data_IF_124092714942
#
_entry.id   IF_124092714942
#
_cell.length_a   1.000
_cell.length_b   1.000
_cell.length_c   1.000
_cell.angle_alpha   90.00
_cell.angle_beta   90.00
_cell.angle_gamma   90.00
#
_symmetry.space_group_name_H-M   'P 1'
#
loop_
_entity.id
_entity.type
_entity.pdbx_description
1 polymer ?
#
# COMPACT_ATOMS: atom_id res chain seq x y z
N UNK A 1 27.01 3.52 12.43
CA UNK A 1 26.33 3.09 10.96
C UNK A 1 26.21 1.74 11.46
N UNK A 2 27.54 0.75 11.63
CA UNK A 2 27.18 -0.93 12.20
C UNK A 2 25.79 -1.17 12.89
N UNK A 3 25.77 -0.26 13.64
CA UNK A 3 23.96 -0.76 14.42
C UNK A 3 22.81 -0.50 13.73
N UNK A 4 22.74 1.13 13.09
CA UNK A 4 22.01 1.14 12.28
C UNK A 4 21.48 -0.28 11.14
N UNK A 5 22.65 -0.87 10.68
CA UNK A 5 21.95 -2.08 9.45
C UNK A 5 21.72 -3.27 10.22
N UNK A 6 22.10 -3.36 11.95
CA UNK A 6 21.98 -4.79 12.36
C UNK A 6 20.47 -4.86 12.51
N UNK A 7 19.89 -3.41 12.95
CA UNK A 7 18.62 -3.20 13.50
C UNK A 7 17.60 -3.40 12.34
N UNK A 8 18.08 -3.20 10.92
CA UNK A 8 17.05 -3.64 10.39
C UNK A 8 17.38 -5.11 9.58
N UNK A 9 18.42 -5.34 9.44
CA UNK A 9 18.69 -7.24 9.44
C UNK A 9 17.82 -7.94 10.38
N UNK A 10 17.90 -7.68 11.42
CA UNK A 10 16.93 -8.29 12.58
C UNK A 10 15.95 -8.16 12.33
N UNK A 11 15.31 -6.43 12.63
CA UNK A 11 13.94 -6.67 12.15
C UNK A 11 13.25 -7.46 10.93
N UNK A 12 14.01 -7.57 9.70
CA UNK A 12 13.95 -8.10 8.47
C UNK A 12 13.87 -9.60 8.82
N UNK A 13 14.56 -10.23 9.50
CA UNK A 13 14.55 -11.62 9.88
C UNK A 13 13.08 -12.32 10.86
N UNK A 14 13.18 -11.67 11.75
CA UNK A 14 12.01 -11.69 12.42
C UNK A 14 10.93 -11.33 11.91
N UNK A 15 10.62 -10.12 11.03
CA UNK A 15 9.21 -10.37 10.01
C UNK A 15 8.92 -11.15 9.11
N UNK A 16 10.14 -11.82 8.53
CA UNK A 16 10.06 -12.75 7.62
C UNK A 16 10.01 -14.02 8.12
N UNK A 17 10.11 -14.22 9.12
CA UNK A 17 9.48 -15.27 10.07
C UNK A 17 8.16 -15.26 10.25
N UNK A 18 7.65 -14.00 11.05
CA UNK A 18 6.21 -13.83 10.82
C UNK A 18 5.72 -13.65 9.48
N UNK A 19 5.39 -14.61 9.11
CA UNK A 19 4.83 -15.03 7.57
C UNK A 19 2.93 -14.41 7.55
N UNK A 20 2.77 -14.29 8.73
CA UNK A 20 1.18 -13.48 9.09
C UNK A 20 1.25 -12.24 8.98
N UNK A 21 1.79 -11.49 9.01
CA UNK A 21 2.33 -9.71 8.72
C UNK A 21 1.89 -9.71 7.44
N UNK A 22 3.27 -10.25 6.43
CA UNK A 22 3.08 -9.84 4.85
C UNK A 22 1.33 -10.67 4.18
N UNK A 23 0.89 -11.85 4.83
CA UNK A 23 -0.19 -12.06 4.22
C UNK A 23 -1.49 -11.51 4.88
N UNK A 24 -1.60 -10.51 6.16
CA UNK A 24 -2.72 -9.83 6.57
C UNK A 24 -2.63 -8.70 5.26
N UNK A 25 -1.23 -7.85 5.27
CA UNK A 25 -1.79 -6.61 4.11
C UNK A 25 -1.97 -7.21 2.78
N UNK A 26 -1.52 -8.30 2.39
CA UNK A 26 -1.70 -8.63 0.73
C UNK A 26 -3.18 -9.09 0.91
N UNK A 27 -3.67 -10.20 1.87
CA UNK A 27 -5.40 -10.45 2.07
C UNK A 27 -6.15 -9.04 2.08
N UNK A 28 -5.67 -7.82 2.98
CA UNK A 28 -6.74 -6.72 3.36
C UNK A 28 -6.26 -6.06 1.62
N UNK A 29 -5.38 -5.94 0.63
CA UNK A 29 -5.61 -5.02 -0.08
C UNK A 29 -6.15 -5.80 -1.33
N UNK A 30 -6.04 -6.95 -1.30
CA UNK A 30 -7.13 -8.08 -2.15
C UNK A 30 -8.45 -8.11 -1.91
N UNK A 31 -8.48 -8.10 -0.48
CA UNK A 31 -10.21 -8.23 -0.49
C UNK A 31 -10.80 -6.84 -0.68
N UNK A 32 -10.35 -5.31 -0.19
CA UNK A 32 -10.61 -4.27 -1.06
C UNK A 32 -10.66 -4.02 -2.27
N UNK A 33 -9.95 -4.45 -3.11
CA UNK A 33 -9.35 -4.63 -4.59
C UNK A 33 -10.79 -5.63 -5.37
N UNK A 34 -11.38 -6.48 -4.60
CA UNK A 34 -12.30 -7.53 -4.68
C UNK A 34 -13.61 -7.05 -4.62
N UNK A 35 -13.75 -6.37 -3.30
CA UNK A 35 -15.12 -5.26 -3.37
C UNK A 35 -14.91 -4.37 -4.07
N UNK A 36 -14.32 -3.74 -4.33
CA UNK A 36 -14.70 -2.35 -5.22
C UNK A 36 -15.77 -2.52 -6.58
N UNK A 37 -15.31 -3.63 -7.83
CA UNK A 37 -15.95 -3.61 -8.65
C UNK A 37 -17.17 -3.83 -7.96
N UNK A 38 -17.81 -4.92 -7.25
CA UNK A 38 -19.08 -5.29 -6.84
C UNK A 38 -19.55 -4.15 -5.96
N UNK A 39 -18.90 -3.23 -5.39
CA UNK A 39 -19.93 -1.81 -4.88
C UNK A 39 -20.15 -0.99 -5.90
N UNK A 40 -19.68 -0.80 -7.18
CA UNK A 40 -19.90 0.23 -8.06
C UNK A 40 -20.63 -0.33 -9.51
N UNK A 41 -20.42 -1.50 -9.68
CA UNK A 41 -21.35 -2.00 -10.58
C UNK A 41 -20.79 -2.12 -11.69
N UNK A 42 -21.97 -2.79 -12.56
CA UNK A 42 -21.39 -3.34 -14.26
C UNK A 42 -21.11 -2.01 -15.40
N UNK A 43 -20.89 -1.04 -14.83
CA UNK A 43 -20.23 0.13 -15.40
C UNK A 43 -18.45 0.49 -15.43
N UNK A 44 -18.40 -0.68 -16.49
CA UNK A 44 -16.60 -0.48 -16.68
C UNK A 44 -16.58 0.83 -17.41
N UNK A 45 -17.05 1.46 -17.90
CA UNK A 45 -15.89 2.89 -18.43
C UNK A 45 -15.83 4.03 -16.99
N UNK A 46 -16.43 3.95 -16.25
CA UNK A 46 -16.47 4.44 -15.16
C UNK A 46 -15.91 3.84 -14.09
N UNK A 47 -15.55 2.34 -14.06
CA UNK A 47 -14.66 1.14 -13.24
C UNK A 47 -13.36 1.85 -13.58
N UNK A 48 -12.87 2.02 -14.97
CA UNK A 48 -12.21 2.27 -15.31
C UNK A 48 -11.16 3.59 -14.99
N UNK A 49 -12.11 5.14 -15.19
CA UNK A 49 -12.05 5.84 -14.76
C UNK A 49 -11.13 6.15 -13.44
N UNK A 50 -11.67 5.21 -12.64
CA UNK A 50 -11.70 5.53 -10.99
C UNK A 50 -10.92 4.76 -10.76
N UNK A 51 -10.16 3.55 -11.48
CA UNK A 51 -9.49 1.88 -11.01
C UNK A 51 -8.26 2.79 -10.04
N UNK A 52 -7.62 3.85 -10.78
CA UNK A 52 -6.14 4.18 -10.13
C UNK A 52 -6.52 4.79 -8.78
N UNK A 53 -6.99 5.81 -8.84
CA UNK A 53 -7.55 6.27 -7.42
C UNK A 53 -7.98 5.35 -6.08
N UNK A 54 -8.77 4.61 -6.49
CA UNK A 54 -9.28 3.46 -5.93
C UNK A 54 -7.92 2.73 -5.60
N UNK A 55 -7.06 1.94 -6.44
CA UNK A 55 -6.03 1.42 -5.67
C UNK A 55 -5.28 2.11 -5.28
N UNK A 56 -5.43 2.88 -5.30
CA UNK A 56 -4.16 3.89 -4.16
C UNK A 56 -4.56 3.93 -2.50
N UNK A 57 -6.21 4.13 -2.76
CA UNK A 57 -7.14 4.25 -1.50
C UNK A 57 -6.85 2.31 -0.97
N UNK A 58 -7.13 1.58 -1.44
CA UNK A 58 -6.67 0.39 -1.00
C UNK A 58 -5.60 -0.31 -0.45
N UNK A 59 -4.49 0.32 -1.01
CA UNK A 59 -2.79 0.26 -0.88
C UNK A 59 -2.55 0.75 0.54
N UNK A 60 -3.06 2.32 0.59
CA UNK A 60 -3.03 2.98 1.69
C UNK A 60 -4.09 2.68 2.81
N UNK A 61 -4.64 2.07 2.59
CA UNK A 61 -6.14 0.77 4.03
C UNK A 61 -5.01 -0.09 4.50
N UNK A 62 -4.82 -0.76 3.73
CA UNK A 62 -3.54 -2.03 3.87
C UNK A 62 -2.00 -1.78 4.86
N UNK A 63 -1.64 -0.49 4.61
CA UNK A 63 -0.64 0.09 5.26
C UNK A 63 -1.24 0.98 6.53
N UNK A 64 -2.50 1.26 6.83
CA UNK A 64 -2.81 2.13 8.15
C UNK A 64 -3.42 0.98 8.93
N UNK A 65 -3.51 -0.37 8.27
CA UNK A 65 -4.18 -1.71 9.11
C UNK A 65 -3.19 -2.05 9.86
N UNK A 66 -2.22 -2.50 8.97
CA UNK A 66 -0.94 -3.07 9.13
C UNK A 66 -0.06 -2.23 10.01
N UNK A 67 0.25 -1.61 10.23
CA UNK A 67 0.51 -0.47 11.33
C UNK A 67 0.71 -0.88 12.66
N UNK A 68 -0.77 -1.36 13.18
CA UNK A 68 -0.67 -1.12 14.52
C UNK A 68 -0.07 -2.73 14.82
N UNK A 69 -0.23 -3.81 13.78
CA UNK A 69 0.21 -5.13 13.95
C UNK A 69 1.86 -5.50 13.85
N UNK A 70 2.60 -4.74 13.34
CA UNK A 70 3.93 -4.23 13.28
C UNK A 70 4.29 -3.88 14.43
N UNK A 71 3.68 -2.84 15.10
CA UNK A 71 4.16 -2.32 16.35
C UNK A 71 3.87 -2.90 17.86
N UNK A 72 2.54 -3.88 17.37
CA UNK A 72 2.07 -4.51 18.87
C UNK A 72 3.09 -5.70 19.08
N UNK A 73 4.18 -6.55 18.69
CA UNK A 73 4.42 -7.83 18.39
C UNK A 73 5.81 -6.85 19.47
N UNK A 74 6.26 -5.60 19.16
CA UNK A 74 7.48 -4.89 19.48
C UNK A 74 7.14 -4.77 20.74
N UNK A 75 5.82 -4.01 21.11
CA UNK A 75 5.69 -3.96 22.26
C UNK A 75 4.84 -4.81 23.51
N UNK A 76 4.24 -5.63 22.96
CA UNK A 76 4.30 -7.11 23.77
C UNK A 76 5.81 -7.33 24.59
N UNK A 77 6.71 -7.33 23.38
CA UNK A 77 7.77 -8.04 23.87
C UNK A 77 8.88 -7.14 24.92
N UNK A 78 8.40 -5.75 25.31
CA UNK A 78 9.15 -4.94 25.97
C UNK A 78 10.33 -4.82 25.04
N UNK A 79 10.44 -5.14 23.91
CA UNK A 79 11.50 -4.93 23.27
C UNK A 79 11.75 -3.05 22.66
N UNK A 80 10.75 -2.42 22.63
CA UNK A 80 10.52 -1.27 22.45
C UNK A 80 11.18 -0.28 23.43
N UNK A 81 11.13 -0.48 24.71
CA UNK A 81 11.37 0.45 25.64
C UNK A 81 13.41 0.07 25.64
N UNK A 82 13.47 -1.43 25.70
CA UNK A 82 14.75 -2.18 25.77
C UNK A 82 16.06 -0.96 24.59
N UNK A 83 14.95 -0.65 23.76
CA UNK A 83 15.74 -0.27 22.49
C UNK A 83 15.85 1.13 22.08
N UNK A 84 14.75 1.78 23.19
CA UNK A 84 14.73 3.19 23.48
C UNK A 84 16.06 3.87 24.32
N UNK A 85 16.10 2.63 25.79
CA UNK A 85 17.31 2.98 26.92
C UNK A 85 18.78 2.44 26.31
N UNK A 86 18.83 1.57 25.14
CA UNK A 86 19.97 1.39 24.39
C UNK A 86 20.59 2.45 23.70
N UNK A 87 19.53 3.05 22.76
CA UNK A 87 19.62 4.02 21.65
C UNK A 87 20.51 5.37 22.23
N UNK A 88 21.93 5.20 22.20
CA UNK A 88 22.63 6.81 22.00
C UNK A 88 21.79 7.73 21.16
N UNK A 89 20.83 7.25 19.99
CA UNK A 89 20.23 8.59 19.29
C UNK A 89 18.92 7.94 18.92
N UNK A 90 18.13 8.07 19.45
CA UNK A 90 16.67 7.22 19.43
C UNK A 90 16.42 7.60 17.82
N UNK A 91 16.85 8.64 17.50
CA UNK A 91 15.79 9.11 16.15
C UNK A 91 16.27 8.57 14.88
N UNK A 92 17.58 8.14 15.20
CA UNK A 92 18.03 6.80 14.21
C UNK A 92 17.62 5.38 14.15
N UNK A 93 17.20 4.98 15.40
CA UNK A 93 16.11 3.83 15.40
C UNK A 93 14.70 3.90 14.73
N UNK A 94 14.30 4.97 15.17
CA UNK A 94 13.11 5.48 14.20
C UNK A 94 12.80 5.21 12.92
N UNK A 95 13.78 5.77 12.37
CA UNK A 95 14.06 5.99 10.95
C UNK A 95 14.46 4.35 10.68
N UNK A 96 15.11 3.16 11.19
CA UNK A 96 15.36 1.87 10.94
C UNK A 96 14.11 1.57 10.77
N UNK A 97 13.33 1.53 11.92
CA UNK A 97 11.86 0.97 12.01
C UNK A 97 11.25 1.41 10.18
N UNK A 98 11.12 2.72 10.38
CA UNK A 98 10.39 2.76 9.30
C UNK A 98 10.37 2.48 8.01
N UNK A 99 11.99 2.16 7.41
CA UNK A 99 12.74 1.18 6.35
C UNK A 99 12.38 0.31 6.42
N UNK A 100 12.27 -0.89 7.02
CA UNK A 100 11.83 -2.19 7.86
C UNK A 100 10.47 -2.22 7.22
N UNK A 101 9.31 -1.12 7.72
CA UNK A 101 7.94 -1.36 7.99
C UNK A 101 7.87 -1.14 5.60
N UNK A 102 8.73 0.04 5.28
CA UNK A 102 9.15 0.03 3.91
C UNK A 102 9.30 -1.41 3.22
N UNK A 103 9.87 -1.71 3.73
CA UNK A 103 10.48 -2.82 2.92
C UNK A 103 10.08 -4.04 2.75
N UNK A 104 9.13 -4.28 4.63
CA UNK A 104 8.03 -5.10 4.93
C UNK A 104 6.65 -5.46 4.58
N UNK A 105 6.28 -4.07 4.54
CA UNK A 105 4.69 -3.84 3.96
C UNK A 105 4.00 -3.34 2.74
N UNK A 106 4.95 -2.61 2.42
CA UNK A 106 4.74 -1.61 0.82
C UNK A 106 5.56 -2.47 -0.32
N UNK A 107 6.90 -3.06 -0.52
CA UNK A 107 7.37 -3.57 -1.30
C UNK A 107 6.34 -5.37 -1.65
N UNK A 108 5.96 -6.08 -0.66
CA UNK A 108 4.95 -6.92 -1.61
C UNK A 108 3.80 -6.93 -1.77
N UNK A 109 2.99 -5.48 -1.26
CA UNK A 109 1.79 -4.71 -1.74
C UNK A 109 1.75 -4.29 -3.36
N UNK A 110 3.14 -3.88 -3.19
CA UNK A 110 3.64 -3.53 -4.65
C UNK A 110 3.49 -4.17 -5.61
N UNK A 111 4.19 -5.59 -5.18
CA UNK A 111 4.02 -6.64 -6.04
C UNK A 111 2.68 -7.30 -6.77
N UNK A 112 2.04 -6.66 -5.60
CA UNK A 112 0.53 -7.39 -5.81
C UNK A 112 -0.37 -6.48 -6.66
N UNK A 113 -0.18 -5.30 -6.64
CA UNK A 113 -0.65 -4.05 -7.47
C UNK A 113 -1.19 -4.31 -8.76
N UNK A 114 -0.35 -5.30 -9.44
CA UNK A 114 -0.73 -5.58 -10.91
C UNK A 114 -2.26 -6.25 -11.02
N UNK A 115 -2.38 -7.38 -9.34
CA UNK A 115 -3.32 -8.35 -9.44
C UNK A 115 -4.74 -7.53 -9.19
N UNK A 116 -4.13 -6.49 -8.54
CA UNK A 116 -5.84 -5.64 -7.59
C UNK A 116 -5.82 -4.39 -9.07
N UNK A 117 -5.30 -4.15 -9.98
CA UNK A 117 -5.82 -4.17 -11.04
C UNK A 117 -6.02 -4.82 -12.08
N UNK A 118 -5.72 -5.56 -12.47
CA UNK A 118 -6.64 -6.88 -12.90
C UNK A 118 -8.00 -7.21 -12.76
N UNK A 119 -8.36 -6.89 -11.11
CA UNK A 119 -9.30 -7.19 -10.65
C UNK A 119 -10.48 -5.71 -10.75
N UNK A 120 -10.05 -5.02 -11.34
CA UNK A 120 -10.26 -3.17 -11.37
C UNK A 120 -10.81 -3.32 -12.92
N UNK A 121 -10.09 -4.72 -14.08
CA UNK A 121 -10.63 -4.43 -15.21
C UNK A 121 -9.57 -3.11 -16.37
N UNK A 122 -8.75 -2.91 -15.57
CA UNK A 122 -7.94 -1.71 -15.93
C UNK A 122 -6.67 -2.34 -17.28
N UNK A 123 -6.30 -1.13 -17.91
CA UNK A 123 -5.63 -1.21 -19.03
C UNK A 123 -4.07 -1.89 -18.10
N UNK A 124 -3.17 -2.53 -19.34
CA UNK A 124 -1.72 -2.86 -18.70
C UNK A 124 -0.67 -1.70 -18.73
N UNK A 125 -1.17 -0.63 -19.69
CA UNK A 125 -0.25 0.74 -19.88
C UNK A 125 -0.72 1.66 -18.62
N UNK A 126 -1.55 1.68 -17.82
CA UNK A 126 -1.82 1.96 -16.57
C UNK A 126 -1.66 1.75 -15.62
N UNK A 127 -1.17 0.49 -15.67
CA UNK A 127 -0.76 -0.35 -14.69
C UNK A 127 0.63 -0.07 -13.98
N UNK A 128 1.37 0.48 -15.37
CA UNK A 128 2.91 0.60 -15.14
C UNK A 128 3.68 1.90 -14.35
N UNK A 129 1.94 3.08 -15.10
CA UNK A 129 1.93 4.37 -14.83
C UNK A 129 1.46 4.25 -13.12
N UNK A 130 0.87 3.67 -12.58
CA UNK A 130 0.74 3.94 -11.07
C UNK A 130 2.18 3.12 -10.20
N UNK A 131 2.33 1.93 -10.98
CA UNK A 131 3.64 1.36 -10.19
C UNK A 131 4.71 2.98 -10.33
N UNK A 132 5.10 3.32 -11.53
CA UNK A 132 6.05 4.39 -11.42
C UNK A 132 6.07 5.64 -10.73
N UNK A 133 4.23 5.88 -9.84
CA UNK A 133 3.72 7.00 -9.72
C UNK A 133 3.63 8.23 -10.25
N UNK A 134 3.45 7.73 -11.48
CA UNK A 134 3.48 8.59 -12.74
C UNK A 134 1.75 9.03 -12.89
N UNK A 135 1.51 10.45 -11.74
CA UNK A 135 -0.26 10.67 -12.05
C UNK A 135 -0.05 12.03 -13.05
N UNK A 136 1.15 12.32 -13.91
CA UNK A 136 1.39 12.95 -14.68
C UNK A 136 -0.21 13.28 -15.87
N UNK A 137 -0.16 11.95 -16.17
CA UNK A 137 -1.77 12.01 -17.52
C UNK A 137 -3.16 11.14 -17.33
N UNK A 138 -3.65 11.33 -16.03
CA UNK A 138 -5.32 11.32 -16.10
C UNK A 138 -5.56 12.76 -17.44
N UNK A 139 -6.38 12.19 -18.06
CA UNK A 139 -6.86 13.28 -19.55
C UNK A 139 -8.45 12.92 -18.63
N UNK A 140 -8.36 14.42 -18.41
CA UNK A 140 -9.76 14.79 -17.94
C UNK A 140 -10.29 14.36 -18.86
N UNK A 141 -11.39 13.02 -18.84
CA UNK A 141 -12.63 12.91 -19.65
C UNK A 141 -13.34 13.67 -19.36
N UNK A 142 -14.07 14.75 -20.57
CA UNK A 142 -15.23 15.70 -20.46
C UNK A 142 -16.32 15.28 -19.32
N UNK A 143 -16.03 15.68 -18.20
CA UNK A 143 -17.21 15.95 -17.29
C UNK A 143 -18.13 16.69 -17.20
N UNK A 144 -17.87 17.87 -18.27
CA UNK A 144 -19.29 18.66 -18.35
C UNK A 144 -20.25 17.99 -19.59
N UNK A 145 -19.82 17.03 -20.34
CA UNK A 145 -20.98 16.57 -21.57
C UNK A 145 -21.76 15.66 -21.11
N UNK A 146 -21.15 14.94 -19.77
CA UNK A 146 -22.16 14.11 -19.07
C UNK A 146 -23.32 14.63 -17.92
N UNK A 147 -22.97 16.30 -17.16
CA UNK A 147 -23.58 16.11 -16.52
C UNK A 147 -24.90 17.92 -16.62
N UNK A 148 -24.08 18.44 -17.77
CA UNK A 148 -24.72 19.93 -18.17
C UNK A 148 -25.35 20.24 -19.60
N UNK A 149 -25.32 19.71 -20.53
CA UNK A 149 -26.22 19.91 -21.87
C UNK A 149 -26.29 19.03 -22.66
N UNK A 150 -27.12 17.76 -23.31
CA UNK A 150 -27.07 17.10 -24.63
C UNK A 150 -26.66 17.99 -26.10
N UNK A 151 -25.77 18.51 -26.14
CA UNK A 151 -25.13 18.87 -27.14
C UNK A 151 -23.76 18.75 -27.34
N UNK A 152 -23.47 17.99 -27.68
CA UNK A 152 -21.83 17.10 -27.77
C UNK A 152 -21.90 17.33 -29.35
N UNK A 153 -21.41 19.05 -30.23
CA UNK A 153 -21.45 18.97 -31.17
C UNK A 153 -19.60 18.14 -31.47
#
# INVERSE_FOLDING_TARGET
MRQFISVIRRDLSVYLEKKSTFVMAIAFFLIISALLPIGIGPNLDLLELISPGLLWIAFLLSILLNISHVYEGDYRDGSLDLLILESDLPELMLISKIISFWLLIILPVIIFLPLGGIMLNMQPNDLIKIIFFDYRQQPLYDFDCLYWLGNCD
#
